data_IF_128850837617
#
_entry.id   IF_128850837617
#
_cell.length_a   1.000
_cell.length_b   1.000
_cell.length_c   1.000
_cell.angle_alpha   90.00
_cell.angle_beta   90.00
_cell.angle_gamma   90.00
#
_symmetry.space_group_name_H-M   'P 1'
#
loop_
_entity.id
_entity.type
_entity.pdbx_description
1 polymer ?
#
# COMPACT_ATOMS: atom_id res chain seq x y z
N UNK A 1 4.05 -20.35 3.89
CA UNK A 1 4.34 -18.82 3.67
C UNK A 1 4.79 -18.59 1.98
N UNK A 2 4.00 -17.82 1.72
CA UNK A 2 4.43 -17.46 0.34
C UNK A 2 5.55 -16.21 0.34
N UNK A 3 6.35 -16.29 -0.53
CA UNK A 3 7.69 -15.39 -0.68
C UNK A 3 6.97 -13.96 -0.33
N UNK A 4 8.01 -12.78 0.40
CA UNK A 4 7.39 -11.69 0.67
C UNK A 4 7.39 -11.01 -0.50
N UNK A 5 6.74 -10.13 -1.35
CA UNK A 5 6.87 -9.20 -2.42
C UNK A 5 7.28 -8.02 -1.57
N UNK A 6 8.90 -7.63 -1.95
CA UNK A 6 9.31 -5.86 -1.22
C UNK A 6 9.70 -5.72 -2.80
N UNK A 7 9.74 -4.16 -2.16
CA UNK A 7 9.71 -2.46 -3.05
C UNK A 7 10.93 -2.00 -2.13
N UNK A 8 12.45 -1.16 -2.85
CA UNK A 8 13.14 -0.55 -2.23
C UNK A 8 13.36 0.89 -2.60
N UNK A 9 13.69 2.10 -2.20
CA UNK A 9 14.59 3.31 -2.24
C UNK A 9 15.91 3.37 -2.34
N UNK A 10 16.23 3.62 -3.26
CA UNK A 10 17.17 4.21 -3.06
C UNK A 10 18.78 3.03 -3.65
N UNK A 11 19.85 3.42 -3.57
CA UNK A 11 20.77 2.49 -4.23
C UNK A 11 20.95 0.94 -3.07
N UNK A 12 20.12 -0.18 -3.74
CA UNK A 12 20.61 -1.44 -2.58
C UNK A 12 22.33 -2.08 -2.28
N UNK A 13 23.00 -1.80 -1.03
CA UNK A 13 23.95 -2.57 -0.98
C UNK A 13 24.36 -3.61 -2.31
N UNK A 14 25.60 -3.70 -2.35
CA UNK A 14 26.06 -4.69 -3.86
C UNK A 14 25.86 -5.70 -3.34
N UNK A 15 26.03 -6.41 -1.99
CA UNK A 15 25.90 -7.86 -1.39
C UNK A 15 24.19 -7.85 -1.92
N UNK A 16 23.70 -6.88 -1.92
CA UNK A 16 21.89 -7.20 -1.69
C UNK A 16 21.47 -7.37 -3.29
N UNK A 17 22.27 -6.76 -3.77
CA UNK A 17 21.82 -6.57 -5.14
C UNK A 17 22.07 -7.86 -6.20
N UNK A 18 23.28 -8.49 -5.07
CA UNK A 18 24.21 -9.67 -6.22
C UNK A 18 23.44 -10.82 -5.05
N UNK A 19 22.45 -11.19 -4.54
CA UNK A 19 22.45 -12.38 -2.81
C UNK A 19 20.87 -12.79 -3.41
N UNK A 20 21.03 -13.86 -2.99
CA UNK A 20 20.00 -15.29 -3.18
C UNK A 20 18.52 -14.77 -2.29
N UNK A 21 17.99 -13.45 -2.53
CA UNK A 21 16.63 -13.50 -2.30
C UNK A 21 15.77 -14.15 -2.91
N UNK A 22 14.49 -15.05 -1.62
CA UNK A 22 13.85 -15.85 -2.10
C UNK A 22 12.29 -15.33 -3.13
N UNK A 23 12.54 -13.56 -3.04
CA UNK A 23 12.03 -12.99 -3.93
C UNK A 23 12.68 -11.57 -4.41
N UNK A 24 12.23 -11.03 -5.67
CA UNK A 24 13.11 -10.00 -6.19
C UNK A 24 12.70 -8.63 -5.57
N UNK A 25 13.71 -8.00 -5.28
CA UNK A 25 13.34 -6.65 -4.61
C UNK A 25 13.55 -5.89 -6.03
N UNK A 26 12.45 -5.22 -5.92
CA UNK A 26 12.20 -4.54 -7.08
C UNK A 26 11.93 -2.51 -6.85
N UNK A 27 12.75 -2.04 -7.61
CA UNK A 27 12.10 -0.20 -7.52
C UNK A 27 11.04 0.39 -7.58
N UNK A 28 10.53 1.00 -6.51
CA UNK A 28 8.99 1.24 -6.34
C UNK A 28 8.71 1.80 -7.85
N UNK A 29 7.49 0.71 -8.00
CA UNK A 29 6.98 0.93 -9.30
C UNK A 29 5.55 1.18 -9.09
N UNK A 30 4.43 1.68 -9.97
CA UNK A 30 3.13 1.85 -10.26
C UNK A 30 2.41 0.41 -9.57
N UNK A 31 3.05 -0.14 -9.02
CA UNK A 31 2.27 -1.76 -8.85
C UNK A 31 0.96 -1.37 -8.20
N UNK A 32 -0.40 -2.33 -7.86
CA UNK A 32 -0.96 -2.19 -7.00
C UNK A 32 -1.05 -2.04 -5.52
N UNK A 33 -1.28 -1.51 -4.99
CA UNK A 33 -0.90 -1.57 -3.31
C UNK A 33 -0.37 -3.27 -2.97
N UNK A 34 -1.47 -3.94 -3.20
CA UNK A 34 -1.51 -5.27 -2.79
C UNK A 34 -0.31 -6.26 -2.93
N UNK A 35 0.03 -5.96 -4.42
CA UNK A 35 0.94 -6.80 -4.53
C UNK A 35 2.59 -6.07 -3.91
N UNK A 36 2.52 -5.84 -3.34
CA UNK A 36 3.54 -4.75 -2.26
C UNK A 36 3.60 -5.65 -0.54
N UNK A 37 4.44 -5.71 0.12
CA UNK A 37 4.40 -6.58 1.20
C UNK A 37 5.19 -5.42 2.29
N UNK A 38 6.13 -4.87 1.61
CA UNK A 38 6.83 -4.40 2.52
C UNK A 38 7.67 -3.02 1.83
N UNK A 39 8.22 -2.41 2.42
CA UNK A 39 9.39 -1.42 1.84
C UNK A 39 10.98 -1.64 2.74
N UNK A 40 11.91 -1.10 1.75
CA UNK A 40 13.16 -1.24 2.36
C UNK A 40 13.79 0.20 1.79
N UNK A 41 14.45 1.13 2.70
CA UNK A 41 14.95 2.17 2.16
C UNK A 41 16.20 2.39 3.01
N UNK A 42 17.02 2.33 1.42
CA UNK A 42 18.65 2.33 1.95
C UNK A 42 18.97 3.76 1.51
N UNK A 43 18.51 4.78 0.71
CA UNK A 43 19.05 6.32 0.89
C UNK A 43 18.03 7.15 0.98
N UNK A 44 18.13 8.41 0.70
CA UNK A 44 17.05 9.46 0.85
C UNK A 44 16.21 9.78 -0.35
N UNK A 45 15.29 9.55 -0.68
CA UNK A 45 14.25 9.46 -1.48
C UNK A 45 14.05 10.63 -2.33
N UNK A 46 14.11 10.29 -4.02
CA UNK A 46 13.57 11.39 -4.62
C UNK A 46 12.43 11.77 -4.53
N UNK A 47 11.67 12.99 -5.31
CA UNK A 47 10.32 13.22 -4.92
C UNK A 47 9.25 12.30 -5.57
N UNK A 48 9.83 11.34 -6.52
CA UNK A 48 8.69 10.71 -7.22
C UNK A 48 9.15 8.94 -6.38
N UNK A 49 9.91 9.11 -5.80
CA UNK A 49 10.03 7.60 -5.01
C UNK A 49 9.13 8.21 -3.70
N UNK A 50 9.32 9.05 -3.04
CA UNK A 50 8.60 9.91 -2.18
C UNK A 50 7.40 9.72 -2.34
N UNK A 51 6.17 9.84 -3.29
CA UNK A 51 4.84 9.44 -3.41
C UNK A 51 4.99 8.48 -3.57
N UNK A 52 5.45 7.44 -4.31
CA UNK A 52 5.35 6.04 -4.14
C UNK A 52 5.40 5.17 -2.37
N UNK A 53 6.38 5.70 -1.89
CA UNK A 53 6.67 5.71 -0.52
C UNK A 53 5.27 5.88 0.18
N UNK A 54 4.89 7.17 0.28
CA UNK A 54 3.65 8.06 0.74
C UNK A 54 2.42 6.83 0.33
N UNK A 55 2.18 6.62 -0.71
CA UNK A 55 0.70 5.74 -1.25
C UNK A 55 1.16 4.59 -0.40
N UNK A 56 2.13 3.66 -0.64
CA UNK A 56 2.32 2.31 0.26
C UNK A 56 2.44 2.53 2.09
N UNK A 57 2.71 3.67 2.40
CA UNK A 57 2.99 3.94 3.73
C UNK A 57 0.83 3.93 4.29
N UNK A 58 0.05 4.91 3.68
CA UNK A 58 -0.97 4.87 3.84
C UNK A 58 -1.52 3.50 3.61
N UNK A 59 -1.29 3.07 2.95
CA UNK A 59 -2.07 1.67 2.46
C UNK A 59 -1.46 0.67 3.65
N UNK A 60 -0.59 1.07 4.89
CA UNK A 60 0.24 0.37 6.06
C UNK A 60 0.93 -0.99 5.61
N UNK A 61 2.06 -0.62 4.47
CA UNK A 61 2.92 -1.29 4.18
C UNK A 61 4.45 -0.87 4.84
N UNK A 62 4.42 -2.19 5.70
CA UNK A 62 5.49 -1.97 6.85
C UNK A 62 7.18 -1.13 5.94
N UNK A 63 7.98 -0.81 6.78
CA UNK A 63 8.94 -0.02 6.08
C UNK A 63 10.54 0.39 7.02
N UNK A 64 11.82 -0.48 6.66
CA UNK A 64 12.78 -0.36 7.04
C UNK A 64 13.49 0.08 7.12
N UNK A 65 14.25 1.58 7.37
CA UNK A 65 15.21 2.53 6.91
C UNK A 65 16.52 1.92 7.26
N UNK A 66 17.49 1.90 6.30
CA UNK A 66 18.73 1.82 6.23
C UNK A 66 19.49 2.98 5.97
N UNK A 67 18.91 4.22 5.78
CA UNK A 67 19.85 5.65 5.50
C UNK A 67 20.36 6.17 6.60
N UNK A 68 21.45 6.12 7.28
CA UNK A 68 21.58 6.83 8.23
C UNK A 68 22.01 8.25 8.39
N UNK A 69 21.94 9.31 6.88
CA UNK A 69 22.20 10.69 6.62
C UNK A 69 20.52 11.16 6.51
N UNK A 70 19.43 10.80 6.75
CA UNK A 70 18.12 10.81 6.82
C UNK A 70 17.27 10.81 7.87
N UNK A 71 17.38 11.57 8.75
CA UNK A 71 16.86 11.83 10.21
C UNK A 71 15.22 11.60 10.01
N UNK A 72 14.70 12.26 8.96
CA UNK A 72 13.12 12.20 8.54
C UNK A 72 12.52 10.87 8.11
N UNK A 73 13.23 10.08 7.58
CA UNK A 73 13.13 8.15 7.51
C UNK A 73 12.05 8.04 8.79
N UNK A 74 12.44 7.95 10.09
CA UNK A 74 11.87 7.92 11.67
C UNK A 74 10.56 8.13 11.11
N UNK A 75 10.09 8.96 10.39
CA UNK A 75 8.86 9.36 10.59
C UNK A 75 7.71 8.50 9.15
N UNK A 76 8.37 8.11 8.81
CA UNK A 76 8.17 7.01 7.57
C UNK A 76 8.11 5.43 7.96
N UNK A 77 9.28 4.85 8.82
CA UNK A 77 9.86 3.47 8.66
C UNK A 77 9.09 3.41 10.40
N UNK A 78 8.73 2.12 10.16
CA UNK A 78 8.30 1.35 11.76
C UNK A 78 9.68 0.99 12.37
N UNK A 79 10.67 0.58 11.79
CA UNK A 79 12.34 0.15 12.27
C UNK A 79 13.05 0.70 11.41
N UNK A 80 14.19 1.05 12.15
CA UNK A 80 15.11 1.38 11.81
C UNK A 80 16.74 0.89 11.93
N UNK A 81 17.31 0.46 10.97
CA UNK A 81 18.91 -0.49 11.18
C UNK A 81 19.81 0.38 11.00
N UNK A 82 21.07 1.35 11.01
CA UNK A 82 21.96 1.86 10.41
C UNK A 82 23.37 1.73 11.32
N UNK A 83 24.24 0.82 10.33
CA UNK A 83 23.76 0.54 8.63
C UNK A 83 23.34 -0.96 8.30
N UNK A 84 23.16 -0.90 7.33
CA UNK A 84 22.83 -2.10 6.92
C UNK A 84 24.08 -2.95 6.95
N UNK A 85 23.35 -4.49 7.54
CA UNK A 85 24.22 -5.27 7.83
C UNK A 85 24.34 -6.92 6.89
N UNK A 86 24.74 -7.12 6.13
CA UNK A 86 24.76 -8.31 5.02
C UNK A 86 24.23 -9.97 5.71
N UNK A 87 24.93 -9.63 7.22
CA UNK A 87 25.03 -11.21 8.15
C UNK A 87 23.43 -10.86 8.44
N UNK A 88 22.52 -9.95 8.24
CA UNK A 88 21.56 -9.84 9.07
C UNK A 88 20.10 -10.15 8.33
N UNK A 89 20.31 -9.88 7.37
CA UNK A 89 19.17 -9.66 6.25
C UNK A 89 17.64 -10.96 6.53
N UNK A 90 18.21 -12.49 7.09
CA UNK A 90 16.66 -13.31 7.80
C UNK A 90 16.54 -12.21 8.96
N UNK A 91 17.32 -11.78 10.07
CA UNK A 91 16.60 -10.78 11.16
C UNK A 91 15.73 -9.48 10.42
N UNK A 92 15.92 -9.03 9.56
CA UNK A 92 15.12 -7.71 8.82
C UNK A 92 13.99 -8.12 8.23
N UNK A 93 13.74 -9.40 7.62
CA UNK A 93 12.58 -10.14 6.99
C UNK A 93 11.88 -10.10 8.27
N UNK A 94 12.22 -11.25 8.90
CA UNK A 94 11.79 -11.79 10.43
C UNK A 94 10.72 -10.69 10.91
N UNK A 95 11.48 -9.21 10.92
CA UNK A 95 11.31 -8.06 11.60
C UNK A 95 10.09 -7.79 10.89
N UNK A 96 10.56 -7.57 9.41
CA UNK A 96 9.12 -7.17 8.41
C UNK A 96 7.79 -7.78 8.87
N UNK A 97 7.82 -9.37 8.77
CA UNK A 97 7.25 -10.43 8.86
C UNK A 97 5.75 -9.87 9.70
N UNK A 98 6.88 -9.67 11.23
CA UNK A 98 6.50 -9.71 12.43
C UNK A 98 5.54 -7.95 12.41
N UNK A 99 5.45 -6.91 11.63
CA UNK A 99 5.01 -5.42 11.57
C UNK A 99 3.75 -5.87 10.83
N UNK A 100 2.28 -5.49 11.36
CA UNK A 100 1.12 -5.31 10.17
C UNK A 100 1.51 -5.01 8.97
N UNK A 101 1.43 -5.99 8.13
CA UNK A 101 1.00 -5.71 6.88
C UNK A 101 0.26 -4.90 6.09
N UNK A 102 -0.51 -4.24 6.62
CA UNK A 102 -1.69 -3.57 6.25
C UNK A 102 -2.96 -2.69 7.67
N UNK A 103 -2.91 -1.71 7.10
CA UNK A 103 -3.95 -0.75 8.06
C UNK A 103 -5.54 -1.22 7.72
N UNK A 104 -5.73 -1.67 7.10
CA UNK A 104 -7.09 -1.57 6.28
C UNK A 104 -7.95 -2.09 7.54
N UNK A 105 -8.77 -1.60 7.30
CA UNK A 105 -10.52 -1.49 8.02
C UNK A 105 -11.32 -1.69 7.08
N UNK A 106 -12.27 -3.24 7.60
CA UNK A 106 -13.19 -3.57 6.92
C UNK A 106 -14.88 -2.46 6.74
N UNK A 107 -14.94 -2.62 5.32
CA UNK A 107 -16.34 -1.72 5.61
C UNK A 107 -17.75 -2.27 5.81
N UNK A 108 -18.68 -1.66 5.80
CA UNK A 108 -19.75 -1.63 5.67
C UNK A 108 -20.54 -2.62 4.81
N UNK A 109 -21.22 -3.98 5.22
CA UNK A 109 -21.57 -4.87 4.10
C UNK A 109 -22.74 -4.05 3.44
N UNK A 110 -23.46 -3.23 3.71
CA UNK A 110 -24.83 -2.19 2.90
C UNK A 110 -24.36 -1.46 2.10
N UNK A 111 -22.71 -0.82 3.00
CA UNK A 111 -22.09 0.29 2.07
C UNK A 111 -21.58 -0.86 0.55
N UNK A 112 -20.82 -1.56 0.62
CA UNK A 112 -20.30 -2.77 -0.31
C UNK A 112 -21.17 -2.94 -0.98
N UNK A 113 -22.36 -3.23 -1.17
CA UNK A 113 -23.13 -3.37 -1.94
C UNK A 113 -23.62 -2.52 -3.25
N UNK A 114 -23.31 -1.38 -2.47
CA UNK A 114 -23.48 0.05 -3.37
C UNK A 114 -22.28 -0.34 -4.95
N UNK A 115 -21.59 -1.05 -4.47
CA UNK A 115 -20.34 -0.96 -5.47
C UNK A 115 -20.62 -2.03 -6.38
N UNK A 116 -21.19 -3.53 -5.73
CA UNK A 116 -21.27 -4.27 -6.40
C UNK A 116 -22.82 -4.26 -7.52
N UNK A 117 -23.71 -3.20 -7.11
CA UNK A 117 -24.83 -3.03 -7.71
C UNK A 117 -24.39 -2.03 -8.91
N UNK A 118 -23.20 -1.24 -8.28
CA UNK A 118 -22.83 -0.11 -10.06
C UNK A 118 -22.31 -1.25 -10.42
N UNK A 119 -21.13 -1.98 -10.41
CA UNK A 119 -20.39 -2.62 -11.20
C UNK A 119 -21.54 -3.46 -12.19
N UNK A 120 -22.24 -3.96 -11.81
CA UNK A 120 -23.32 -5.37 -12.33
C UNK A 120 -24.78 -4.42 -13.46
N UNK A 121 -24.75 -2.70 -12.71
CA UNK A 121 -25.69 -2.15 -14.09
C UNK A 121 -24.81 -1.36 -14.40
N UNK A 122 -23.80 -1.09 -14.46
CA UNK A 122 -22.61 -0.68 -15.58
C UNK A 122 -23.21 1.15 -15.84
N UNK A 123 -23.45 1.34 -14.10
CA UNK A 123 -23.55 2.51 -14.51
C UNK A 123 -22.43 3.40 -13.74
N UNK A 124 -22.33 5.04 -14.31
CA UNK A 124 -21.25 6.16 -13.42
C UNK A 124 -21.92 6.24 -12.23
N UNK A 125 -20.57 6.32 -10.97
CA UNK A 125 -20.97 6.51 -9.69
C UNK A 125 -19.94 8.02 -9.28
N UNK A 126 -20.95 8.62 -8.65
CA UNK A 126 -19.94 9.96 -8.01
C UNK A 126 -19.27 9.15 -6.39
N UNK A 127 -17.91 9.34 -6.68
CA UNK A 127 -16.78 8.70 -5.72
C UNK A 127 -16.33 10.14 -5.05
N UNK A 128 -16.33 10.29 -3.51
CA UNK A 128 -15.14 10.83 -2.80
C UNK A 128 -14.42 10.13 -1.79
N UNK A 129 -13.16 9.91 -1.88
CA UNK A 129 -12.05 9.30 -1.33
C UNK A 129 -11.13 9.59 -1.23
N UNK A 130 -10.20 9.74 0.06
CA UNK A 130 -8.76 10.18 0.58
C UNK A 130 -8.01 9.77 -0.40
N UNK A 131 -7.30 10.99 -0.48
CA UNK A 131 -5.62 10.66 -1.24
C UNK A 131 -4.46 10.35 -0.57
N UNK A 132 -4.00 10.16 -0.90
CA UNK A 132 -2.13 9.92 -0.54
C UNK A 132 -1.69 10.87 0.42
N UNK A 133 -2.11 12.21 -0.30
CA UNK A 133 -1.91 13.28 1.14
C UNK A 133 -2.63 13.34 1.78
N UNK A 134 -4.02 12.83 1.61
CA UNK A 134 -5.12 12.79 2.65
C UNK A 134 -6.13 13.61 2.44
N UNK A 135 -6.01 14.40 1.95
CA UNK A 135 -6.75 14.90 1.38
C UNK A 135 -8.73 14.47 0.55
N UNK A 136 -9.58 15.11 0.33
CA UNK A 136 -10.58 14.21 -0.17
C UNK A 136 -10.90 14.63 -1.87
N UNK A 137 -10.42 13.54 -2.14
CA UNK A 137 -10.39 13.77 -4.06
C UNK A 137 -12.52 13.45 -4.23
N UNK A 138 -12.51 13.95 -5.50
CA UNK A 138 -14.13 13.73 -6.03
C UNK A 138 -13.76 13.07 -7.48
N UNK A 139 -14.62 12.33 -7.84
CA UNK A 139 -14.16 11.73 -9.57
C UNK A 139 -15.90 11.00 -9.64
N UNK A 140 -16.26 11.02 -10.80
CA UNK A 140 -17.09 11.05 -11.46
C UNK A 140 -16.57 9.17 -12.29
N UNK A 141 -17.07 8.06 -12.35
CA UNK A 141 -16.36 7.05 -12.86
C UNK A 141 -17.65 5.86 -12.94
N UNK A 142 -17.28 4.99 -13.82
CA UNK A 142 -17.83 3.67 -13.69
C UNK A 142 -16.98 3.03 -12.83
N UNK A 143 -17.38 1.45 -12.36
CA UNK A 143 -16.92 0.33 -11.86
C UNK A 143 -16.63 -0.58 -12.33
N UNK A 144 -15.58 -1.46 -12.51
CA UNK A 144 -15.17 -2.45 -13.34
C UNK A 144 -15.43 -3.54 -12.69
N UNK A 145 -14.83 -3.52 -11.32
CA UNK A 145 -14.85 -5.19 -10.49
C UNK A 145 -14.49 -4.64 -9.09
N UNK A 146 -14.31 -5.99 -8.24
CA UNK A 146 -14.23 -5.98 -6.58
C UNK A 146 -13.19 -6.45 -6.29
N UNK A 147 -12.26 -6.51 -5.69
CA UNK A 147 -11.43 -7.79 -5.46
C UNK A 147 -10.86 -7.75 -3.98
N UNK A 148 -10.57 -9.07 -2.97
CA UNK A 148 -10.50 -9.33 -1.86
C UNK A 148 -8.98 -9.65 -2.27
N UNK A 149 -8.09 -9.07 -1.41
CA UNK A 149 -6.42 -9.70 -1.37
C UNK A 149 -6.22 -9.73 0.05
N UNK A 150 -5.81 -10.91 0.11
CA UNK A 150 -4.97 -10.62 2.07
C UNK A 150 -6.12 -10.09 3.41
N UNK A 151 -7.30 -10.10 2.99
CA UNK A 151 -8.00 -9.32 3.47
C UNK A 151 -8.29 -8.16 3.36
N UNK A 152 -7.92 -7.14 2.41
CA UNK A 152 -8.02 -6.37 2.12
C UNK A 152 -8.92 -6.21 0.90
N UNK A 153 -9.77 -5.27 0.92
CA UNK A 153 -10.76 -4.44 -0.38
C UNK A 153 -10.82 -3.53 -0.87
N UNK A 154 -10.93 -4.01 -2.95
CA UNK A 154 -10.21 -2.81 -3.42
C UNK A 154 -11.72 -2.80 -4.39
N UNK A 155 -11.65 -1.86 -5.36
CA UNK A 155 -12.30 -1.64 -6.49
C UNK A 155 -11.51 -1.04 -7.25
N UNK A 156 -12.19 -1.41 -8.46
CA UNK A 156 -11.62 -0.87 -9.90
C UNK A 156 -12.01 0.03 -10.70
N UNK A 157 -11.51 1.03 -10.99
CA UNK A 157 -12.13 2.86 -11.72
C UNK A 157 -12.28 2.62 -13.29
N UNK A 158 -12.84 3.01 -13.83
CA UNK A 158 -13.37 2.92 -15.11
C UNK A 158 -11.99 2.91 -15.91
N UNK A 159 -10.49 3.76 -15.35
CA UNK A 159 -9.68 4.06 -15.60
C UNK A 159 -8.59 2.55 -15.59
N UNK A 160 -9.14 1.87 -14.92
CA UNK A 160 -8.14 0.50 -14.26
C UNK A 160 -7.31 1.18 -13.44
N UNK A 161 -7.53 2.21 -12.68
CA UNK A 161 -6.59 2.14 -11.30
C UNK A 161 -7.50 1.64 -10.17
N UNK A 162 -7.13 0.96 -9.06
CA UNK A 162 -7.58 0.25 -7.98
C UNK A 162 -7.78 1.02 -6.85
N UNK A 163 -8.62 1.44 -5.98
CA UNK A 163 -9.03 2.39 -4.81
C UNK A 163 -9.21 0.80 -3.97
N UNK A 164 -8.69 1.24 -2.65
CA UNK A 164 -8.91 0.34 -1.27
C UNK A 164 -9.98 1.18 -1.28
N UNK A 165 -11.19 0.29 -0.51
CA UNK A 165 -12.60 0.52 0.07
C UNK A 165 -12.66 1.15 1.32
N UNK A 166 -11.72 0.89 2.07
CA UNK A 166 -11.53 1.28 2.96
C UNK A 166 -11.45 3.16 2.88
N UNK A 167 -10.71 3.72 2.10
CA UNK A 167 -9.96 4.71 1.76
C UNK A 167 -11.50 5.41 1.03
N UNK A 168 -12.42 5.36 0.76
CA UNK A 168 -13.58 5.85 0.45
C UNK A 168 -14.74 5.63 1.29
N UNK A 169 -15.19 7.56 0.66
CA UNK A 169 -15.73 8.19 2.02
C UNK A 169 -16.78 8.61 1.55
N UNK A 170 -17.70 8.30 0.09
CA UNK A 170 -18.78 8.35 -0.35
C UNK A 170 -19.49 7.45 -1.50
N UNK A 171 -20.19 7.33 -1.96
CA UNK A 171 -20.72 6.52 -2.89
C UNK A 171 -22.26 7.45 -3.34
N UNK A 172 -21.89 8.20 -4.30
CA UNK A 172 -23.56 8.53 -4.85
C UNK A 172 -24.44 9.46 -3.72
N UNK A 173 -23.56 10.07 -2.96
CA UNK A 173 -23.70 10.65 -1.93
C UNK A 173 -24.17 9.72 -0.49
N UNK A 174 -24.49 8.89 -0.30
CA UNK A 174 -24.01 7.44 0.44
C UNK A 174 -22.90 7.61 1.43
N UNK A 175 -22.56 7.96 2.34
CA UNK A 175 -21.62 7.67 3.27
C UNK A 175 -21.06 6.25 3.49
N UNK A 176 -19.63 6.91 3.75
CA UNK A 176 -19.41 5.07 4.15
C UNK A 176 -19.88 4.93 5.79
N UNK A 177 -20.66 3.95 5.97
CA UNK A 177 -20.87 3.27 7.44
C UNK A 177 -19.47 3.16 8.42
N UNK A 178 -19.58 2.75 9.83
CA UNK A 178 -19.21 2.29 10.77
C UNK A 178 -18.27 1.09 10.68
N UNK A 179 -17.74 0.68 10.56
CA UNK A 179 -17.13 -1.05 9.60
C UNK A 179 -18.04 -1.66 10.33
N UNK A 180 -18.26 -3.04 9.70
CA UNK A 180 -18.76 -4.08 10.37
C UNK A 180 -17.81 -4.52 11.55
N UNK A 181 -18.09 -4.43 12.80
CA UNK A 181 -17.09 -5.64 13.73
C UNK A 181 -17.84 -6.99 13.85
N UNK A 182 -16.13 -7.99 13.13
CA UNK A 182 -16.55 -9.40 13.43
C UNK A 182 -15.97 -9.38 14.44
#
# INVERSE_FOLDING_TARGET
>A
MGALTLRYCGVPPADLAAGTWTAPLALLAEDPPWAVDGLLIFTRPTEEEWEGIRSLRRHGRPALSFAPDWPEAAQLTDLQYHPFEPGRVAGYLTALEALPRTNYRPIDCNFYDHFEAAIVTRRTVSLSYRGIDGEVNHTETRLSNTKTVRTEEYVQLGSGTWLRLDRIVSVDGVAAGVSCRF
#
